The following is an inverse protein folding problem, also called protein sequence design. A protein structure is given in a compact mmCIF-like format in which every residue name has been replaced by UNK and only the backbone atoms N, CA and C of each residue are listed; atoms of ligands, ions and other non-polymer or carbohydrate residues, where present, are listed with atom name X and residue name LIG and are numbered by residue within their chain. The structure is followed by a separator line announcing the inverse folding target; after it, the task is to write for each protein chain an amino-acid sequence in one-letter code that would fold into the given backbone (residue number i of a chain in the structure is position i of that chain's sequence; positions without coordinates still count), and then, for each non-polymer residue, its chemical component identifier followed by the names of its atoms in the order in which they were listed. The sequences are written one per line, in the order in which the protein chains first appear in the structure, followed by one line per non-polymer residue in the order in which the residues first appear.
data_IF_101164701710
#
_entry.id   IF_101164701710
#
_cell.length_a   1.000
_cell.length_b   1.000
_cell.length_c   1.000
_cell.angle_alpha   90.00
_cell.angle_beta   90.00
_cell.angle_gamma   90.00
#
_symmetry.space_group_name_H-M   'P 1'
#
loop_
_entity.id
_entity.type
_entity.pdbx_description
1 polymer ?
#
# COMPACT_ATOMS: atom_id res chain seq x y z
N UNK A 1 -10.68 11.78 -2.71
CA UNK A 1 -9.31 10.84 -2.51
C UNK A 1 -9.32 9.58 -2.80
N UNK A 2 -8.68 8.63 -3.49
CA UNK A 2 -9.02 7.37 -4.02
C UNK A 2 -7.96 6.77 -2.93
N UNK A 3 -8.28 5.64 -2.94
CA UNK A 3 -7.27 4.49 -2.04
C UNK A 3 -5.72 4.48 -2.68
N UNK A 4 -5.89 4.52 -3.96
CA UNK A 4 -4.29 4.68 -4.74
C UNK A 4 -3.76 5.77 -4.44
N UNK A 5 -4.03 6.59 -4.46
CA UNK A 5 -3.99 8.32 -4.07
C UNK A 5 -3.61 8.67 -2.64
N UNK A 6 -4.26 7.63 -1.79
CA UNK A 6 -3.95 7.35 -0.28
C UNK A 6 -2.32 6.44 0.10
N UNK A 7 -2.62 6.25 -0.86
CA UNK A 7 -1.24 4.45 -1.12
C UNK A 7 0.12 5.20 -1.22
N UNK A 8 -0.03 6.25 -2.36
CA UNK A 8 1.02 6.63 -3.35
C UNK A 8 1.64 7.66 -1.96
N UNK A 9 0.50 8.62 -1.31
CA UNK A 9 1.03 9.62 -0.27
C UNK A 9 1.66 9.16 0.87
N UNK A 10 1.26 7.48 1.48
CA UNK A 10 1.80 6.94 2.84
C UNK A 10 3.38 6.56 2.27
N UNK A 11 3.49 5.52 0.98
CA UNK A 11 4.21 5.21 -0.05
C UNK A 11 5.43 6.04 0.75
N UNK A 12 5.37 7.31 -0.18
CA UNK A 12 6.32 8.87 -0.04
C UNK A 12 6.80 9.01 0.69
N UNK A 13 6.01 8.76 1.85
CA UNK A 13 6.12 9.17 3.18
C UNK A 13 7.19 8.52 3.96
N UNK A 14 6.65 7.10 3.80
CA UNK A 14 7.27 6.09 4.40
C UNK A 14 9.11 6.28 3.78
N UNK A 15 9.15 5.90 2.14
CA UNK A 15 10.22 6.34 1.51
C UNK A 15 11.13 7.50 2.45
N UNK A 16 10.55 8.49 2.77
CA UNK A 16 10.96 9.81 3.03
C UNK A 16 12.14 9.44 4.66
N UNK A 17 10.69 8.80 5.40
CA UNK A 17 11.36 8.83 6.68
C UNK A 17 12.59 7.46 7.11
N UNK A 18 12.50 6.75 5.96
CA UNK A 18 13.49 5.76 5.96
C UNK A 18 14.58 5.99 5.68
N UNK A 19 14.83 7.10 4.35
CA UNK A 19 16.25 7.81 4.02
C UNK A 19 16.39 8.73 4.97
N UNK A 20 15.93 9.70 5.37
CA UNK A 20 15.84 10.41 7.05
C UNK A 20 16.06 9.86 7.70
N UNK A 21 16.61 8.24 8.08
CA UNK A 21 17.19 7.10 9.27
C UNK A 21 15.96 7.38 10.35
N UNK A 22 14.83 8.35 10.46
CA UNK A 22 14.06 8.28 11.20
C UNK A 22 13.04 7.19 11.68
N UNK A 23 13.09 6.24 10.90
CA UNK A 23 12.70 4.94 11.51
C UNK A 23 13.94 4.10 11.46
N UNK A 24 13.98 3.52 12.47
CA UNK A 24 14.93 2.18 12.37
C UNK A 24 14.86 1.45 11.30
N UNK A 25 15.75 0.33 10.80
CA UNK A 25 15.70 -0.73 10.33
C UNK A 25 14.51 -1.87 10.58
N UNK A 26 14.13 -2.09 11.64
CA UNK A 26 12.55 -2.67 11.58
C UNK A 26 11.40 -1.97 11.72
N UNK A 27 11.26 -0.38 12.04
CA UNK A 27 10.49 0.07 12.03
C UNK A 27 9.80 0.20 10.47
N UNK A 28 11.40 0.50 9.83
CA UNK A 28 10.80 0.37 8.25
C UNK A 28 10.35 -0.63 7.54
N UNK A 29 10.73 -1.60 7.98
CA UNK A 29 10.67 -3.29 7.69
C UNK A 29 8.68 -3.36 8.14
N UNK A 30 8.40 -3.42 9.40
CA UNK A 30 7.41 -3.06 9.69
C UNK A 30 6.52 -2.33 8.71
N UNK A 31 6.42 -1.11 8.62
CA UNK A 31 6.36 -0.02 7.64
C UNK A 31 5.59 -0.55 6.11
N UNK A 32 6.95 -1.08 6.04
CA UNK A 32 7.15 -1.76 4.44
C UNK A 32 5.91 -2.99 4.01
N UNK A 33 6.06 -3.83 5.31
CA UNK A 33 5.18 -4.55 5.18
C UNK A 33 3.74 -4.60 5.11
N UNK A 34 3.07 -3.79 6.31
CA UNK A 34 1.59 -2.68 6.13
C UNK A 34 1.56 -2.17 4.71
N UNK A 35 2.30 -1.75 4.03
CA UNK A 35 2.21 -0.99 2.36
C UNK A 35 1.93 -2.38 1.92
N UNK A 36 2.96 -3.58 1.81
CA UNK A 36 2.39 -4.45 0.82
C UNK A 36 1.34 -5.03 1.02
N UNK A 37 0.33 -5.46 2.20
CA UNK A 37 -0.77 -5.95 2.59
C UNK A 37 -1.63 -5.05 2.12
N UNK A 38 -1.64 -3.80 1.90
CA UNK A 38 -2.42 -2.96 1.41
C UNK A 38 -2.47 -2.71 0.10
N UNK A 39 -1.53 -3.30 -0.75
CA UNK A 39 -1.54 -3.08 -2.03
C UNK A 39 -2.22 -4.45 -2.17
N UNK A 40 -1.61 -5.89 -1.88
CA UNK A 40 -2.58 -6.79 -2.41
C UNK A 40 -4.12 -6.94 -2.11
N UNK A 41 -4.48 -6.25 -0.59
CA UNK A 41 -6.11 -6.45 -0.67
C UNK A 41 -6.27 -5.00 -1.82
N UNK A 42 -6.08 -4.28 -2.04
CA UNK A 42 -6.37 -3.45 -3.47
C UNK A 42 -6.57 -4.28 -4.56
N UNK A 43 -5.54 -4.73 -4.98
CA UNK A 43 -5.62 -5.87 -6.20
C UNK A 43 -7.08 -7.22 -5.99
N UNK A 44 -7.02 -7.31 -4.45
CA UNK A 44 -7.74 -8.39 -4.70
C UNK A 44 -9.30 -7.68 -5.08
N UNK A 45 -9.45 -6.90 -4.38
CA UNK A 45 -10.98 -6.11 -4.56
C UNK A 45 -11.14 -5.87 -5.99
N UNK A 46 -9.94 -5.24 -6.66
CA UNK A 46 -10.16 -5.08 -8.35
C UNK A 46 -10.56 -6.11 -9.44
N UNK A 47 -9.82 -7.24 -8.71
CA UNK A 47 -9.91 -8.80 -9.46
C UNK A 47 -11.89 -9.23 -9.22
N UNK A 48 -11.75 -8.99 -7.72
CA UNK A 48 -13.21 -9.50 -7.44
C UNK A 48 -14.03 -8.47 -8.19
N UNK A 49 -14.18 -7.29 -8.46
CA UNK A 49 -15.08 -6.50 -9.23
C UNK A 49 -15.29 -6.57 -10.43
N UNK A 50 -13.79 -6.91 -11.19
CA UNK A 50 -13.86 -7.31 -12.36
C UNK A 50 -14.77 -8.63 -12.92
N UNK A 51 -14.24 -9.57 -11.43
CA UNK A 51 -14.42 -10.84 -12.03
C UNK A 51 -16.16 -10.84 -11.77
N UNK A 52 -16.84 -9.81 -11.06
CA UNK A 52 -18.22 -9.78 -11.04
C UNK A 52 -19.13 -8.99 -12.27
N UNK A 53 -18.15 -8.25 -12.30
CA UNK A 53 -18.85 -7.41 -13.90
C UNK A 53 -18.52 -8.37 -15.18
N UNK A 54 -18.09 -9.33 -15.44
CA UNK A 54 -17.78 -9.93 -16.51
C UNK A 54 -18.49 -11.36 -16.20
N UNK A 55 -19.07 -11.56 -15.30
CA UNK A 55 -19.91 -12.73 -14.41
C UNK A 55 -21.50 -12.20 -14.71
N UNK A 56 -21.66 -11.05 -15.06
CA UNK A 56 -23.26 -10.57 -14.97
C UNK A 56 -23.51 -10.26 -16.49
#
# INVERSE_FOLDING_TARGET
MTPAAHLERYLSSLIQSVRSETLSGEEGTRAASAVIVSIEHLVAQDIEAYTRRRSA
#
